data_IF_282160327559
#
_entry.id   IF_282160327559
#
_cell.length_a   1.000
_cell.length_b   1.000
_cell.length_c   1.000
_cell.angle_alpha   90.00
_cell.angle_beta   90.00
_cell.angle_gamma   90.00
#
_symmetry.space_group_name_H-M   'P 1'
#
loop_
_entity.id
_entity.type
_entity.pdbx_description
1 polymer ?
#
# COMPACT_ATOMS: atom_id res chain seq x y z
N UNK A 1 24.26 6.03 -16.12
CA UNK A 1 25.19 4.84 -15.08
C UNK A 1 23.92 4.60 -14.02
N UNK A 2 23.05 3.68 -13.58
CA UNK A 2 22.47 3.53 -12.90
C UNK A 2 21.82 2.33 -12.24
N UNK A 3 22.86 1.29 -12.51
CA UNK A 3 22.87 -0.12 -12.13
C UNK A 3 23.18 -0.82 -11.10
N UNK A 4 23.95 -0.19 -10.15
CA UNK A 4 24.50 -0.58 -9.00
C UNK A 4 23.47 -0.38 -7.45
N UNK A 5 22.36 0.45 -7.60
CA UNK A 5 21.79 0.49 -6.65
C UNK A 5 20.63 -0.59 -6.77
N UNK A 6 19.67 -1.10 -7.62
CA UNK A 6 19.14 -2.31 -7.78
C UNK A 6 19.80 -3.44 -7.37
N UNK A 7 20.76 -3.63 -7.92
CA UNK A 7 22.05 -4.90 -7.29
C UNK A 7 21.95 -5.08 -6.47
N UNK A 8 22.50 -3.78 -5.50
CA UNK A 8 22.86 -4.23 -4.23
C UNK A 8 21.79 -4.13 -3.59
N UNK A 9 20.63 -3.80 -4.01
CA UNK A 9 19.22 -4.06 -3.13
C UNK A 9 18.72 -5.87 -3.56
N UNK A 10 19.02 -6.20 -4.04
CA UNK A 10 19.45 -8.06 -4.91
C UNK A 10 20.08 -8.61 -4.52
N UNK A 11 21.68 -8.00 -4.05
CA UNK A 11 22.22 -8.91 -3.40
C UNK A 11 22.18 -9.20 -1.87
N UNK A 12 21.23 -7.55 -1.51
CA UNK A 12 21.21 -7.77 0.53
C UNK A 12 20.22 -8.94 0.72
N UNK A 13 18.96 -9.03 -0.30
CA UNK A 13 17.90 -9.80 -0.59
C UNK A 13 18.19 -11.42 -0.40
N UNK A 14 18.99 -11.53 -1.48
CA UNK A 14 19.77 -13.09 -1.54
C UNK A 14 19.99 -13.48 -0.43
N UNK A 15 21.08 -12.62 -0.01
CA UNK A 15 22.03 -13.30 1.37
C UNK A 15 21.10 -13.25 2.46
N UNK A 16 19.48 -12.29 2.84
CA UNK A 16 18.88 -12.57 3.58
C UNK A 16 18.05 -14.04 3.74
N UNK A 17 17.98 -14.50 2.52
CA UNK A 17 17.02 -15.66 2.37
C UNK A 17 18.27 -16.65 2.94
N UNK A 18 19.51 -16.53 2.49
CA UNK A 18 20.42 -17.72 2.58
C UNK A 18 20.75 -17.87 4.23
N UNK A 19 20.81 -16.84 4.93
CA UNK A 19 20.91 -16.56 6.42
C UNK A 19 19.44 -17.35 7.25
N UNK A 20 18.77 -17.79 6.71
CA UNK A 20 17.37 -18.19 6.87
C UNK A 20 17.35 -19.96 7.27
N UNK A 21 18.39 -20.26 6.55
CA UNK A 21 18.24 -21.92 6.66
C UNK A 21 19.25 -22.53 7.63
N UNK A 22 19.54 -21.68 8.59
CA UNK A 22 20.81 -21.91 9.65
C UNK A 22 20.59 -21.24 10.93
N UNK A 23 19.61 -21.45 11.74
CA UNK A 23 19.09 -21.44 13.17
C UNK A 23 18.29 -22.12 14.06
N UNK A 24 18.27 -22.79 14.66
CA UNK A 24 17.63 -23.61 15.52
C UNK A 24 18.72 -22.72 16.89
N UNK A 25 18.10 -21.85 17.40
CA UNK A 25 17.92 -21.72 18.83
C UNK A 25 17.40 -19.98 19.27
N UNK A 26 16.48 -20.33 20.59
CA UNK A 26 15.89 -18.77 20.82
C UNK A 26 16.81 -18.11 21.22
N UNK A 27 16.83 -16.65 20.68
CA UNK A 27 16.36 -15.17 21.49
C UNK A 27 16.83 -14.19 20.91
N UNK A 28 16.19 -13.40 20.74
CA UNK A 28 16.12 -11.54 20.56
C UNK A 28 15.39 -11.72 19.19
N UNK A 29 13.89 -11.72 19.16
CA UNK A 29 12.99 -11.39 18.24
C UNK A 29 13.15 -10.07 17.71
N UNK A 30 13.84 -9.04 17.41
CA UNK A 30 14.33 -8.04 17.39
C UNK A 30 14.97 -7.43 16.29
N UNK A 31 15.53 -7.53 15.08
CA UNK A 31 16.28 -6.68 13.69
C UNK A 31 15.62 -6.54 12.65
N UNK A 32 14.49 -7.29 12.33
CA UNK A 32 13.91 -6.91 10.38
C UNK A 32 12.90 -5.77 10.73
N UNK A 33 12.10 -5.81 12.02
CA UNK A 33 11.08 -4.18 11.41
C UNK A 33 12.11 -2.60 11.66
N UNK A 34 13.08 -3.26 12.58
CA UNK A 34 13.96 -2.01 12.83
C UNK A 34 14.93 -1.94 11.69
N UNK A 35 15.39 -2.84 10.68
CA UNK A 35 15.86 -2.82 9.64
C UNK A 35 15.01 -2.49 8.42
N UNK A 36 13.75 -1.96 8.77
CA UNK A 36 13.24 -1.75 7.45
C UNK A 36 12.71 -0.30 7.61
N UNK A 37 12.12 -0.36 8.98
CA UNK A 37 11.95 1.31 9.41
C UNK A 37 13.07 2.23 8.81
N UNK A 38 15.03 1.71 9.40
CA UNK A 38 15.69 2.69 9.23
C UNK A 38 15.98 3.47 7.05
N UNK A 39 15.51 1.87 6.54
CA UNK A 39 15.18 1.97 4.88
C UNK A 39 14.30 2.71 4.66
N UNK A 40 12.92 2.88 5.40
CA UNK A 40 11.64 3.45 4.70
C UNK A 40 11.96 5.14 5.23
N UNK A 41 13.03 5.12 6.26
CA UNK A 41 13.30 6.38 6.44
C UNK A 41 14.52 7.48 5.68
N UNK A 42 15.02 6.54 4.82
CA UNK A 42 15.66 7.32 3.54
C UNK A 42 15.14 7.29 2.41
N UNK A 43 13.98 7.49 1.65
CA UNK A 43 13.19 7.34 0.74
C UNK A 43 12.80 8.90 0.95
N UNK A 44 13.17 9.57 -0.66
CA UNK A 44 12.57 10.19 -1.16
C UNK A 44 12.74 12.34 -0.42
N UNK A 45 13.99 12.56 -0.61
CA UNK A 45 14.05 14.05 -1.25
C UNK A 45 13.74 13.95 -2.46
N UNK A 46 12.36 14.72 -2.50
CA UNK A 46 11.98 15.12 -3.87
C UNK A 46 11.72 16.27 -3.50
N UNK A 47 11.90 17.16 -4.63
CA UNK A 47 12.00 19.07 -4.49
C UNK A 47 10.59 19.25 -4.40
N UNK A 48 10.10 20.83 -4.01
CA UNK A 48 9.37 21.66 -3.97
C UNK A 48 7.95 21.92 -2.60
N UNK A 49 8.24 22.03 -1.81
CA UNK A 49 7.61 23.43 -1.38
C UNK A 49 7.39 23.48 0.23
N UNK A 50 8.09 25.06 0.68
CA UNK A 50 7.21 25.99 1.73
C UNK A 50 7.29 25.18 2.87
N UNK A 51 8.41 24.13 3.44
CA UNK A 51 8.67 24.30 4.62
C UNK A 51 7.45 23.14 5.47
N UNK A 52 6.36 22.81 4.81
CA UNK A 52 5.11 22.27 5.61
C UNK A 52 4.87 20.84 4.71
N UNK A 53 4.66 19.96 5.60
CA UNK A 53 4.89 18.80 4.75
C UNK A 53 3.51 18.24 4.46
N UNK A 54 3.29 17.25 3.67
CA UNK A 54 2.24 17.26 2.73
C UNK A 54 0.81 17.01 3.65
N UNK A 55 -0.84 17.16 3.22
CA UNK A 55 -2.25 16.79 3.68
C UNK A 55 -1.79 15.78 3.97
N UNK A 56 -3.13 15.43 4.91
CA UNK A 56 -4.04 13.77 5.34
C UNK A 56 -4.99 14.36 6.04
N UNK A 57 -6.69 13.32 5.74
CA UNK A 57 -7.67 13.49 6.03
C UNK A 57 -7.73 12.03 7.09
N UNK A 58 -8.57 12.59 7.45
CA UNK A 58 -9.66 10.85 8.32
C UNK A 58 -10.74 11.39 8.90
N UNK A 59 -11.54 10.47 8.19
CA UNK A 59 -12.81 10.39 8.51
C UNK A 59 -13.17 8.84 9.33
N UNK A 60 -13.88 8.58 10.24
CA UNK A 60 -14.10 7.87 11.21
C UNK A 60 -13.12 7.50 12.48
N UNK A 61 -13.24 6.21 13.29
CA UNK A 61 -12.58 5.92 14.34
C UNK A 61 -11.37 4.95 14.24
N UNK A 62 -11.33 4.07 13.11
CA UNK A 62 -10.97 2.66 13.06
C UNK A 62 -9.43 3.21 12.56
N UNK A 63 -8.53 2.53 13.90
CA UNK A 63 -7.00 2.79 12.99
C UNK A 63 -7.02 4.76 12.83
N UNK A 64 -8.16 5.68 13.55
CA UNK A 64 -7.13 7.20 13.26
C UNK A 64 -6.60 7.48 14.10
N UNK A 65 -6.05 6.79 15.55
CA UNK A 65 -5.13 7.29 16.15
C UNK A 65 -3.38 6.78 16.03
N UNK A 66 -3.36 5.67 15.25
CA UNK A 66 -2.50 4.96 14.86
C UNK A 66 -1.69 5.79 12.98
N UNK A 67 -2.77 6.35 12.56
CA UNK A 67 -2.52 6.84 11.11
C UNK A 67 -2.03 8.48 11.60
N UNK A 68 -2.98 9.10 12.28
CA UNK A 68 -2.89 10.41 12.71
C UNK A 68 -1.34 10.59 13.70
N UNK A 69 -0.91 9.58 14.52
CA UNK A 69 0.14 9.91 15.26
C UNK A 69 1.14 9.67 14.44
N UNK A 70 0.97 8.44 13.18
CA UNK A 70 2.09 8.57 12.07
C UNK A 70 2.49 9.64 11.53
N UNK A 71 1.41 9.77 10.36
CA UNK A 71 1.69 11.25 9.87
C UNK A 71 2.05 12.45 10.37
N UNK A 72 1.60 12.85 11.34
CA UNK A 72 2.11 14.19 12.48
C UNK A 72 3.72 13.82 12.63
N UNK A 73 4.15 12.77 13.21
CA UNK A 73 4.97 12.34 13.43
C UNK A 73 5.97 12.76 12.25
N UNK A 74 5.29 12.34 10.75
CA UNK A 74 6.14 12.53 9.39
C UNK A 74 6.09 14.27 9.25
N UNK A 75 5.58 15.16 10.18
CA UNK A 75 5.36 16.65 9.87
C UNK A 75 3.82 17.04 8.33
N UNK A 76 3.31 15.95 8.41
CA UNK A 76 2.08 16.21 7.43
C UNK A 76 1.48 17.15 8.36
N UNK A 77 0.24 17.14 7.30
CA UNK A 77 -0.88 18.22 8.00
C UNK A 77 -2.18 17.59 7.85
N UNK A 78 -3.13 17.73 8.89
CA UNK A 78 -4.52 17.15 9.38
C UNK A 78 -5.55 18.09 8.40
N UNK A 79 -6.30 17.52 7.69
CA UNK A 79 -7.10 18.59 7.05
C UNK A 79 -8.22 18.28 7.58
N UNK A 80 -9.44 18.85 8.02
CA UNK A 80 -10.69 18.98 8.29
C UNK A 80 -11.91 18.97 6.94
N UNK A 81 -11.70 19.84 5.78
CA UNK A 81 -13.02 19.61 5.04
C UNK A 81 -12.53 18.39 4.35
N UNK A 82 -13.32 17.21 4.14
CA UNK A 82 -13.33 16.10 3.04
C UNK A 82 -13.38 16.28 1.65
N UNK A 83 -13.83 17.83 1.21
CA UNK A 83 -14.02 18.12 -0.04
C UNK A 83 -12.42 18.43 -0.96
N UNK A 84 -11.09 18.74 0.32
CA UNK A 84 -10.52 19.41 -0.40
C UNK A 84 -9.62 17.98 -1.19
N UNK A 85 -8.79 18.51 -2.38
CA UNK A 85 -8.51 17.36 -3.31
C UNK A 85 -6.79 17.59 -3.75
N UNK A 86 -6.10 18.51 -2.55
CA UNK A 86 -4.78 18.58 -2.31
C UNK A 86 -4.43 17.87 -1.28
N UNK A 87 -4.72 16.68 -0.96
CA UNK A 87 -4.22 15.47 0.16
C UNK A 87 -3.66 14.37 -0.46
N UNK A 88 -2.35 13.94 0.38
CA UNK A 88 -1.81 13.28 -0.29
C UNK A 88 -2.02 11.38 0.79
N UNK A 89 -2.94 11.60 1.27
CA UNK A 89 -3.59 10.21 1.76
C UNK A 89 -4.99 11.24 2.76
N UNK A 90 -6.03 9.78 2.34
CA UNK A 90 -7.72 9.70 2.97
C UNK A 90 -7.69 8.67 3.43
N UNK A 91 -8.09 8.63 4.51
CA UNK A 91 -8.69 7.78 5.26
C UNK A 91 -10.07 7.72 6.13
N UNK A 92 -10.74 6.86 5.44
CA UNK A 92 -11.69 7.15 5.81
C UNK A 92 -12.46 5.49 5.75
N UNK A 93 -13.19 5.40 7.35
CA UNK A 93 -13.95 3.71 6.84
C UNK A 93 -15.18 4.18 6.09
N UNK A 94 -16.01 4.91 6.02
CA UNK A 94 -16.90 4.50 5.42
C UNK A 94 -16.57 5.28 3.83
N UNK A 95 -17.28 4.21 2.85
CA UNK A 95 -16.98 4.66 1.39
C UNK A 95 -17.94 5.23 0.92
N UNK A 96 -17.67 6.74 0.33
CA UNK A 96 -18.43 7.64 -0.50
C UNK A 96 -17.88 7.98 -1.87
N UNK A 97 -18.91 7.75 -2.58
CA UNK A 97 -18.66 7.70 -3.97
C UNK A 97 -17.62 8.92 -4.63
N UNK A 98 -17.75 9.80 -3.94
CA UNK A 98 -17.15 11.53 -4.40
C UNK A 98 -15.27 10.88 -3.98
N UNK A 99 -14.88 10.17 -2.97
CA UNK A 99 -13.82 10.22 -2.31
C UNK A 99 -12.66 8.79 -3.74
N UNK A 100 -13.73 8.61 -4.51
CA UNK A 100 -13.28 7.70 -5.98
C UNK A 100 -13.12 8.57 -7.01
N UNK A 101 -14.18 9.51 -6.99
CA UNK A 101 -14.54 10.22 -8.23
C UNK A 101 -13.45 11.25 -8.28
N UNK A 102 -13.15 11.89 -7.66
CA UNK A 102 -11.79 13.03 -7.68
C UNK A 102 -10.24 12.51 -7.46
N UNK A 103 -10.21 10.91 -6.85
CA UNK A 103 -9.13 10.46 -7.23
C UNK A 103 -8.50 10.50 -8.65
N UNK A 104 -7.02 10.82 -7.88
CA UNK A 104 -5.77 11.09 -9.00
C UNK A 104 -4.78 10.31 -8.69
N UNK A 105 -4.36 8.93 -9.48
CA UNK A 105 -3.75 7.99 -9.77
C UNK A 105 -2.23 8.20 -9.38
N UNK A 106 -1.21 8.09 -8.70
CA UNK A 106 0.07 8.16 -8.30
C UNK A 106 0.19 9.66 -7.48
N UNK A 107 -1.08 10.41 -7.49
CA UNK A 107 -0.69 11.35 -6.51
C UNK A 107 -1.41 11.66 -5.19
N UNK A 108 -2.20 10.79 -5.32
CA UNK A 108 -3.15 10.43 -3.98
C UNK A 108 -3.33 9.26 -3.74
N UNK A 109 -3.82 8.99 -1.79
CA UNK A 109 -3.98 7.30 -1.28
C UNK A 109 -5.39 7.56 -0.91
N UNK A 110 -5.85 6.76 -0.85
CA UNK A 110 -7.14 6.23 -0.54
C UNK A 110 -7.58 4.72 0.62
N UNK A 111 -7.49 4.87 1.65
CA UNK A 111 -7.72 3.35 2.55
C UNK A 111 -8.60 2.41 1.78
N UNK A 112 -9.13 2.67 0.78
CA UNK A 112 -9.61 1.18 0.38
C UNK A 112 -9.83 1.36 -1.39
N UNK A 113 -10.13 -0.04 -1.68
CA UNK A 113 -10.59 -0.21 -3.02
C UNK A 113 -11.49 -0.04 -3.30
N UNK A 114 -11.99 0.70 -4.27
CA UNK A 114 -13.39 0.41 -4.81
C UNK A 114 -13.86 -0.79 -5.23
N UNK A 115 -15.60 -1.00 -4.81
CA UNK A 115 -16.00 -2.11 -5.25
C UNK A 115 -15.52 -3.56 -4.48
N UNK A 116 -14.57 -3.35 -3.77
CA UNK A 116 -13.90 -4.47 -2.80
C UNK A 116 -15.06 -5.55 -2.03
N UNK A 117 -16.03 -5.31 -2.27
CA UNK A 117 -17.30 -6.45 -1.74
C UNK A 117 -17.37 -7.18 -2.63
N UNK A 118 -16.98 -7.25 -3.52
CA UNK A 118 -16.72 -8.38 -4.68
C UNK A 118 -15.67 -9.55 -3.75
N UNK A 119 -14.37 -9.41 -3.14
CA UNK A 119 -13.71 -10.37 -2.37
C UNK A 119 -13.91 -9.96 -1.38
N UNK A 120 -14.83 -9.25 -0.09
CA UNK A 120 -15.26 -8.84 0.94
C UNK A 120 -16.71 -9.74 1.10
N UNK A 121 -17.24 -10.42 0.79
CA UNK A 121 -18.75 -10.80 0.59
C UNK A 121 -18.56 -12.28 0.45
N UNK A 122 -19.22 -13.32 1.13
CA UNK A 122 -19.34 -14.70 0.74
C UNK A 122 -20.01 -14.90 -0.56
N UNK A 123 -21.22 -13.81 -0.84
CA UNK A 123 -21.44 -14.19 -2.06
C UNK A 123 -20.84 -13.60 -3.13
N UNK A 124 -19.85 -12.88 -2.73
CA UNK A 124 -19.20 -11.71 -3.85
C UNK A 124 -18.19 -12.89 -4.18
N UNK A 125 -17.71 -13.25 -3.28
CA UNK A 125 -16.14 -13.96 -3.27
C UNK A 125 -16.19 -15.21 -4.24
N UNK A 126 -17.80 -15.95 -3.79
CA UNK A 126 -17.83 -17.43 -4.62
C UNK A 126 -18.49 -16.55 -6.05
N UNK A 127 -19.06 -15.71 -6.36
CA UNK A 127 -19.27 -15.25 -7.66
C UNK A 127 -18.15 -14.95 -8.37
N UNK A 128 -17.17 -14.03 -7.75
CA UNK A 128 -15.59 -14.20 -8.33
C UNK A 128 -15.13 -15.08 -9.06
N UNK A 129 -15.15 -16.56 -7.84
CA UNK A 129 -14.05 -17.51 -8.56
C UNK A 129 -15.05 -18.59 -9.50
N UNK A 130 -16.10 -18.15 -9.16
CA UNK A 130 -17.29 -18.96 -10.75
C UNK A 130 -16.91 -18.70 -12.25
N UNK A 131 -16.56 -17.15 -11.86
CA UNK A 131 -16.58 -16.45 -13.13
C UNK A 131 -14.94 -16.66 -13.68
N UNK A 132 -14.03 -16.70 -12.60
CA UNK A 132 -12.69 -16.24 -13.19
C UNK A 132 -12.52 -17.95 -13.62
N UNK A 133 -12.84 -19.56 -12.83
CA UNK A 133 -13.08 -20.69 -12.95
C UNK A 133 -13.43 -20.39 -14.78
N UNK A 134 -14.46 -19.90 -15.22
CA UNK A 134 -15.24 -19.81 -16.44
C UNK A 134 -14.10 -19.43 -17.36
N UNK A 135 -13.39 -17.99 -17.16
CA UNK A 135 -12.85 -17.17 -17.87
C UNK A 135 -11.49 -18.68 -17.87
N UNK A 136 -10.99 -18.87 -17.37
CA UNK A 136 -9.57 -20.03 -17.24
C UNK A 136 -9.90 -21.26 -18.01
N UNK A 137 -11.40 -21.64 -18.04
CA UNK A 137 -12.04 -23.14 -19.11
C UNK A 137 -11.71 -22.66 -20.77
N UNK A 138 -12.61 -21.42 -20.94
CA UNK A 138 -12.23 -21.06 -21.98
C UNK A 138 -11.35 -20.63 -22.79
N UNK A 139 -10.18 -19.94 -21.53
CA UNK A 139 -9.21 -19.42 -22.26
C UNK A 139 -8.42 -20.46 -22.50
N UNK A 140 -8.37 -21.60 -21.71
CA UNK A 140 -7.92 -23.41 -22.24
C UNK A 140 -8.10 -23.83 -23.63
N UNK A 141 -9.18 -23.35 -23.88
CA UNK A 141 -9.98 -24.07 -25.18
C UNK A 141 -9.87 -23.19 -26.44
N UNK A 142 -9.13 -22.13 -26.62
CA UNK A 142 -8.86 -21.69 -27.73
C UNK A 142 -7.63 -22.62 -28.79
N UNK A 143 -7.44 -23.46 -29.55
CA UNK A 143 -6.41 -23.89 -30.02
C UNK A 143 -6.41 -22.60 -31.15
N UNK A 144 -5.06 -21.92 -31.71
CA UNK A 144 -4.99 -21.36 -32.91
C UNK A 144 -4.74 -22.18 -33.87
N UNK A 145 -6.05 -21.30 -34.81
CA UNK A 145 -6.09 -22.28 -35.79
C UNK A 145 -5.34 -21.45 -37.02
N UNK A 146 -4.20 -21.77 -37.33
CA UNK A 146 -3.38 -21.47 -38.50
C UNK A 146 -4.07 -21.48 -39.58
#
# INVERSE_FOLDING_TARGET
MGSNQEEQLLHVLSRLEQDADLSDDTDGVRPRAALLEKHLLDGEKQPHSSGQGPYFYIGGNNGASIISSYCKGKGWQRIQDSRREDYKLKWCEVKCRDNYYSFREGEQLLYQIPNNKLLTTKIGLLSALREYARAVKTTHKTPLCA
#
